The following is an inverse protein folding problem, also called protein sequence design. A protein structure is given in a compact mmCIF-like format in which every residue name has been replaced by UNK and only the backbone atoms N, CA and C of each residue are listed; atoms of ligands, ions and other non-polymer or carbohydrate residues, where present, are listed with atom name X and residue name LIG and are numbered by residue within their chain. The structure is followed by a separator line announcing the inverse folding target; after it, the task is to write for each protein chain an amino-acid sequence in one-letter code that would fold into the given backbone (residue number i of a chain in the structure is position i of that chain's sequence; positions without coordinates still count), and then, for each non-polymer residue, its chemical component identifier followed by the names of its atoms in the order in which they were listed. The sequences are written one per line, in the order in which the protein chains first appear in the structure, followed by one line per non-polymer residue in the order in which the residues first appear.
data_IF_169230050296
#
_entry.id   IF_169230050296
#
_cell.length_a   1.000
_cell.length_b   1.000
_cell.length_c   1.000
_cell.angle_alpha   90.00
_cell.angle_beta   90.00
_cell.angle_gamma   90.00
#
_symmetry.space_group_name_H-M   'P 1'
#
loop_
_entity.id
_entity.type
_entity.pdbx_description
1 polymer ?
#
# COMPACT_ATOMS: atom_id res chain seq x y z
N UNK A 1 4.26 32.54 12.91
CA UNK A 1 2.71 32.62 13.59
C UNK A 1 2.02 32.03 12.36
N UNK A 2 1.83 32.84 11.23
CA UNK A 2 1.06 32.50 9.97
C UNK A 2 0.69 30.93 9.33
N UNK A 3 1.70 30.31 9.43
CA UNK A 3 2.22 29.31 8.90
C UNK A 3 1.55 28.38 9.86
N UNK A 4 1.75 28.33 11.45
CA UNK A 4 0.98 27.61 12.21
C UNK A 4 -0.35 27.32 11.98
N UNK A 5 -1.43 28.72 11.80
CA UNK A 5 -2.08 29.04 12.03
C UNK A 5 -2.72 28.04 10.86
N UNK A 6 -2.23 28.10 9.93
CA UNK A 6 -2.73 28.00 8.45
C UNK A 6 -2.79 26.28 8.48
N UNK A 7 -1.59 26.01 9.13
CA UNK A 7 -1.64 24.36 9.51
C UNK A 7 -2.62 23.47 10.55
N UNK A 8 -2.74 24.43 11.37
CA UNK A 8 -4.35 24.14 12.01
C UNK A 8 -5.78 24.05 11.46
N UNK A 9 -5.78 25.11 10.94
CA UNK A 9 -6.96 25.56 9.75
C UNK A 9 -7.06 24.22 9.02
N UNK A 10 -6.13 23.87 8.16
CA UNK A 10 -6.06 22.70 7.13
C UNK A 10 -6.43 21.16 7.94
N UNK A 11 -5.71 20.83 9.14
CA UNK A 11 -5.73 20.06 9.46
C UNK A 11 -7.49 19.81 10.26
N UNK A 12 -7.90 20.65 10.26
CA UNK A 12 -9.28 20.62 11.54
C UNK A 12 -9.91 20.30 10.10
N UNK A 13 -9.72 21.50 9.37
CA UNK A 13 -10.90 20.94 8.15
C UNK A 13 -10.96 19.54 7.20
N UNK A 14 -9.49 19.03 7.25
CA UNK A 14 -9.39 17.76 6.88
C UNK A 14 -9.70 16.66 8.27
N UNK A 15 -10.16 17.06 9.39
CA UNK A 15 -10.07 15.90 10.32
C UNK A 15 -11.88 15.68 10.25
N UNK A 16 -13.05 16.94 10.30
CA UNK A 16 -14.08 17.27 10.14
C UNK A 16 -14.49 16.51 8.81
N UNK A 17 -13.82 16.86 7.27
CA UNK A 17 -14.23 16.11 6.13
C UNK A 17 -14.06 14.63 6.60
N UNK A 18 -13.24 13.75 7.00
CA UNK A 18 -12.80 12.84 7.40
C UNK A 18 -13.99 12.37 8.05
N UNK A 19 -14.29 12.45 9.54
CA UNK A 19 -15.62 12.27 10.28
C UNK A 19 -16.91 11.53 9.26
N UNK A 20 -16.71 12.42 7.96
CA UNK A 20 -18.33 12.76 7.31
C UNK A 20 -17.95 11.65 6.15
N UNK A 21 -16.86 11.47 5.16
CA UNK A 21 -16.01 11.24 4.35
C UNK A 21 -15.92 9.66 3.82
N UNK A 22 -14.37 9.52 5.37
CA UNK A 22 -14.14 8.54 5.55
C UNK A 22 -14.07 7.32 6.10
N UNK A 23 -15.41 7.50 6.75
CA UNK A 23 -15.87 6.30 8.02
C UNK A 23 -16.93 5.97 7.41
N UNK A 24 -17.34 4.38 7.79
CA UNK A 24 -18.55 3.30 7.62
C UNK A 24 -19.86 4.84 6.48
N UNK A 25 -19.86 5.16 6.99
CA UNK A 25 -21.29 6.02 7.08
C UNK A 25 -20.83 7.15 5.73
N UNK A 26 -19.68 7.30 5.62
CA UNK A 26 -19.28 8.02 4.31
C UNK A 26 -19.26 6.97 2.80
N UNK A 27 -18.30 5.70 3.32
CA UNK A 27 -18.66 4.71 2.36
C UNK A 27 -20.01 4.37 2.00
N UNK A 28 -21.07 4.17 2.80
CA UNK A 28 -22.44 3.43 2.53
C UNK A 28 -23.03 4.26 1.67
N UNK A 29 -22.42 5.79 2.17
CA UNK A 29 -23.14 6.74 1.24
C UNK A 29 -22.86 7.02 -0.02
N UNK A 30 -21.35 6.85 -0.10
CA UNK A 30 -20.82 6.81 -1.58
C UNK A 30 -21.15 5.68 -2.48
N UNK A 31 -21.52 4.46 -1.80
CA UNK A 31 -21.54 2.86 -2.65
C UNK A 31 -23.01 3.10 -2.51
N UNK A 32 -23.80 4.30 -2.32
CA UNK A 32 -25.08 4.20 -3.18
C UNK A 32 -25.84 4.29 -4.63
N UNK A 33 -24.04 5.14 -5.16
CA UNK A 33 -23.90 5.19 -6.87
C UNK A 33 -22.94 3.94 -6.79
N UNK A 34 -22.41 3.33 -6.73
CA UNK A 34 -21.57 2.02 -7.36
C UNK A 34 -22.51 1.81 -8.30
N UNK A 35 -22.03 0.80 -9.51
CA UNK A 35 -22.93 -0.16 -10.02
C UNK A 35 -22.53 -1.36 -9.53
N UNK A 36 -23.10 -2.24 -8.98
CA UNK A 36 -23.05 -3.39 -8.07
C UNK A 36 -22.34 -4.89 -9.30
N UNK A 37 -22.66 -4.08 -10.56
CA UNK A 37 -21.93 -5.10 -11.63
C UNK A 37 -20.61 -4.81 -11.97
N UNK A 38 -19.97 -3.94 -11.82
CA UNK A 38 -18.58 -2.82 -11.70
C UNK A 38 -17.28 -4.13 -11.23
N UNK A 39 -17.95 -4.64 -9.89
CA UNK A 39 -17.09 -5.89 -9.75
C UNK A 39 -17.23 -7.43 -10.07
N UNK A 40 -17.93 -7.73 -10.61
CA UNK A 40 -18.07 -8.92 -11.07
C UNK A 40 -17.63 -9.09 -12.49
N UNK A 41 -16.67 -9.17 -12.33
CA UNK A 41 -15.12 -9.36 -13.66
C UNK A 41 -14.63 -11.11 -13.08
N UNK A 42 -14.09 -11.57 -13.82
CA UNK A 42 -13.35 -12.59 -14.08
C UNK A 42 -11.80 -11.97 -14.21
N UNK A 43 -11.06 -12.45 -13.06
CA UNK A 43 -9.56 -12.35 -13.45
C UNK A 43 -9.27 -13.43 -13.72
N UNK A 44 -9.48 -14.86 -13.97
CA UNK A 44 -8.30 -15.78 -14.74
C UNK A 44 -7.59 -15.58 -15.39
N UNK A 45 -6.39 -16.40 -15.00
CA UNK A 45 -4.98 -16.16 -15.90
C UNK A 45 -4.06 -14.99 -15.53
N UNK A 46 -4.89 -14.09 -14.98
CA UNK A 46 -3.86 -12.75 -14.13
C UNK A 46 -3.36 -12.76 -12.99
N UNK A 47 -2.23 -12.52 -12.88
CA UNK A 47 -1.18 -12.46 -11.33
C UNK A 47 -1.12 -11.20 -10.91
N UNK A 48 -1.62 -11.33 -9.46
CA UNK A 48 -1.38 -10.18 -8.35
C UNK A 48 -0.34 -10.62 -7.68
N UNK A 49 0.29 -9.53 -7.80
CA UNK A 49 1.30 -9.35 -6.48
C UNK A 49 1.12 -8.26 -5.61
N UNK A 50 0.74 -8.81 -3.95
CA UNK A 50 0.09 -7.73 -3.24
C UNK A 50 1.05 -7.65 -2.06
N UNK A 51 1.27 -6.59 -1.37
CA UNK A 51 2.09 -6.50 -0.14
C UNK A 51 1.15 -5.72 1.25
N UNK A 52 1.81 -7.01 2.34
CA UNK A 52 1.18 -6.46 3.37
C UNK A 52 0.02 -7.06 2.89
N UNK A 53 -0.35 -8.75 2.47
CA UNK A 53 -1.55 -9.14 2.82
C UNK A 53 -1.87 -10.64 3.27
N UNK A 54 -1.59 -10.26 4.51
CA UNK A 54 -1.36 -10.96 6.08
C UNK A 54 -2.88 -10.83 6.77
N UNK A 55 -3.32 -9.33 6.16
CA UNK A 55 -4.50 -8.75 7.01
C UNK A 55 -4.56 -7.72 6.74
N UNK A 56 -5.87 -7.18 7.56
CA UNK A 56 -6.87 -5.94 7.34
C UNK A 56 -7.14 -6.32 5.42
N UNK A 57 -6.90 -4.76 4.70
CA UNK A 57 -6.93 -4.56 3.37
C UNK A 57 -6.56 -5.35 2.24
N UNK A 58 -4.94 -5.44 2.58
CA UNK A 58 -4.39 -6.71 1.98
C UNK A 58 -4.95 -8.31 1.86
N UNK A 59 -5.46 -8.57 3.23
CA UNK A 59 -5.60 -9.78 3.06
C UNK A 59 -7.28 -9.78 2.10
N UNK A 60 -7.56 -8.71 2.32
CA UNK A 60 -9.08 -9.10 1.75
C UNK A 60 -9.08 -8.65 0.75
N UNK A 61 -8.22 -7.84 0.01
CA UNK A 61 -7.85 -7.61 -1.37
C UNK A 61 -7.57 -9.06 -1.96
N UNK A 62 -6.67 -10.05 -1.25
CA UNK A 62 -5.97 -11.20 -1.86
C UNK A 62 -7.35 -11.89 -2.13
N UNK A 63 -8.17 -12.30 -1.12
CA UNK A 63 -9.56 -13.01 -0.91
C UNK A 63 -10.34 -12.86 -2.25
N UNK A 64 -10.88 -11.60 -2.45
CA UNK A 64 -12.07 -10.94 -3.21
C UNK A 64 -10.83 -11.44 -4.68
N UNK A 65 -9.17 -11.10 -4.89
CA UNK A 65 -9.05 -11.56 -6.06
C UNK A 65 -9.14 -12.85 -6.59
N UNK A 66 -8.69 -13.77 -5.98
CA UNK A 66 -8.52 -15.15 -5.27
C UNK A 66 -10.36 -15.63 -5.79
N UNK A 67 -11.30 -15.44 -4.84
CA UNK A 67 -12.78 -15.47 -5.77
C UNK A 67 -12.93 -15.39 -7.13
N UNK A 68 -11.95 -14.80 -7.84
CA UNK A 68 -12.53 -14.12 -9.01
C UNK A 68 -11.33 -14.98 -10.00
N UNK A 69 -11.10 -16.28 -9.57
CA UNK A 69 -9.87 -16.79 -10.27
C UNK A 69 -8.79 -16.35 -10.52
N UNK A 70 -8.04 -15.24 -9.87
CA UNK A 70 -7.04 -15.06 -10.48
C UNK A 70 -5.59 -15.88 -9.53
N UNK A 71 -4.55 -15.41 -10.01
CA UNK A 71 -3.63 -15.70 -9.28
C UNK A 71 -2.80 -14.56 -8.12
N UNK A 72 -2.52 -15.43 -6.92
CA UNK A 72 -1.80 -14.23 -5.86
C UNK A 72 -1.03 -14.67 -5.30
N UNK A 73 -0.10 -13.11 -5.41
CA UNK A 73 1.02 -13.25 -5.08
C UNK A 73 1.34 -12.35 -3.78
N UNK A 74 0.86 -13.26 -2.29
CA UNK A 74 1.04 -12.76 -1.28
C UNK A 74 2.51 -12.04 -0.54
N UNK A 75 3.03 -10.87 -0.75
CA UNK A 75 3.96 -10.27 0.08
C UNK A 75 4.27 -9.60 1.92
N UNK A 76 4.41 -10.85 2.41
CA UNK A 76 4.20 -10.60 3.81
C UNK A 76 6.06 -10.55 4.09
N UNK A 77 6.01 -10.22 5.89
CA UNK A 77 7.08 -10.09 6.58
C UNK A 77 7.42 -11.13 7.33
N UNK A 78 5.94 -11.78 7.71
CA UNK A 78 6.29 -13.02 8.93
C UNK A 78 5.48 -13.91 8.53
N UNK A 79 6.06 -15.31 8.16
CA UNK A 79 6.02 -16.25 7.98
C UNK A 79 4.43 -16.95 8.38
N UNK A 80 4.23 -17.04 9.87
CA UNK A 80 3.26 -17.85 10.43
C UNK A 80 2.09 -16.91 9.80
N UNK A 81 2.10 -15.53 10.41
CA UNK A 81 1.23 -14.98 9.68
C UNK A 81 0.31 -15.32 8.41
N UNK A 82 1.42 -15.36 7.27
CA UNK A 82 1.43 -15.21 5.74
C UNK A 82 0.71 -16.81 5.49
N UNK A 83 1.61 -17.57 6.41
CA UNK A 83 0.83 -19.22 5.92
C UNK A 83 -0.80 -19.33 6.59
N UNK A 84 -0.97 -18.71 7.80
CA UNK A 84 -2.46 -18.61 8.16
C UNK A 84 -3.11 -17.65 7.06
N UNK A 85 -2.88 -17.03 6.82
CA UNK A 85 -3.70 -15.71 5.89
C UNK A 85 -3.61 -16.44 4.38
N UNK A 86 -2.72 -17.27 3.78
CA UNK A 86 -2.83 -18.53 2.71
C UNK A 86 -3.99 -18.95 3.06
N UNK A 87 -4.06 -19.68 4.33
CA UNK A 87 -5.06 -20.61 3.99
C UNK A 87 -5.92 -20.57 4.17
N UNK A 88 -6.58 -19.86 4.89
CA UNK A 88 -8.24 -19.16 4.84
C UNK A 88 -8.71 -18.12 3.44
N UNK A 89 -7.28 -17.78 2.55
CA UNK A 89 -7.72 -17.40 1.67
C UNK A 89 -8.35 -18.31 0.66
N UNK A 90 -7.45 -19.59 0.29
CA UNK A 90 -7.49 -21.17 -0.08
C UNK A 90 -8.85 -21.40 0.39
N UNK A 91 -9.23 -21.42 1.39
CA UNK A 91 -10.20 -22.05 2.29
C UNK A 91 -11.60 -21.32 1.70
N UNK A 92 -11.86 -19.91 1.72
CA UNK A 92 -12.76 -19.48 1.13
C UNK A 92 -13.08 -18.94 0.03
N UNK A 93 -11.92 -18.78 -1.09
CA UNK A 93 -11.92 -18.92 -2.38
C UNK A 93 -12.06 -19.96 -3.26
N UNK A 94 -11.55 -21.21 -2.50
CA UNK A 94 -11.79 -22.12 -3.44
C UNK A 94 -10.62 -22.20 -4.46
N UNK A 95 -9.75 -21.49 -4.35
CA UNK A 95 -7.97 -21.31 -5.76
C UNK A 95 -7.52 -21.61 -5.01
N UNK A 96 -6.76 -22.47 -5.23
CA UNK A 96 -5.20 -22.95 -4.93
C UNK A 96 -4.17 -21.93 -4.96
N UNK A 97 -4.49 -21.29 -6.37
CA UNK A 97 -3.11 -19.77 -7.26
C UNK A 97 -3.14 -19.39 -6.19
N UNK A 98 -2.97 -19.36 -4.97
CA UNK A 98 -2.59 -18.35 -3.50
C UNK A 98 -0.79 -18.76 -3.43
N UNK A 99 0.20 -17.68 -3.09
CA UNK A 99 1.34 -17.84 -2.98
C UNK A 99 1.51 -17.21 -2.00
N UNK A 100 2.92 -17.52 -1.09
CA UNK A 100 3.19 -16.19 0.24
C UNK A 100 4.47 -16.33 -0.26
N UNK A 101 5.41 -14.94 -0.01
CA UNK A 101 6.69 -14.31 -0.11
C UNK A 101 6.69 -14.10 0.90
N UNK A 102 8.11 -14.11 1.70
CA UNK A 102 8.12 -13.86 3.10
C UNK A 102 9.79 -12.63 2.44
N UNK A 103 9.22 -11.50 2.67
CA UNK A 103 9.93 -9.87 2.20
C UNK A 103 9.49 -8.84 3.69
N UNK A 104 11.00 -8.76 3.89
CA UNK A 104 10.89 -7.32 4.68
C UNK A 104 11.42 -6.35 3.52
N UNK A 105 10.09 -5.26 3.57
CA UNK A 105 10.08 -3.98 2.79
C UNK A 105 11.09 -2.75 3.00
N UNK A 106 11.67 -3.20 4.59
CA UNK A 106 12.40 -2.22 4.92
C UNK A 106 14.14 -2.25 4.48
N UNK A 107 14.23 -3.40 4.01
CA UNK A 107 15.75 -3.91 3.11
C UNK A 107 15.77 -3.93 2.04
N UNK A 108 16.54 -3.11 1.70
CA UNK A 108 16.38 -2.91 -0.25
C UNK A 108 17.09 -3.92 -0.81
N UNK A 109 17.93 -4.78 -0.07
CA UNK A 109 18.58 -5.44 -1.04
C UNK A 109 17.70 -6.80 -1.11
N UNK A 110 17.05 -7.57 -0.20
CA UNK A 110 16.35 -8.72 -0.10
C UNK A 110 15.18 -8.07 -0.98
N UNK A 111 14.36 -7.05 -1.33
CA UNK A 111 13.43 -6.30 -1.78
C UNK A 111 14.27 -6.67 -3.75
N UNK A 112 15.31 -6.08 -3.92
CA UNK A 112 16.17 -6.63 -5.45
C UNK A 112 16.28 -8.20 -5.14
N UNK A 113 16.80 -8.75 -4.72
CA UNK A 113 17.18 -10.25 -4.86
C UNK A 113 15.64 -10.69 -4.87
N UNK A 114 14.61 -10.37 -3.86
CA UNK A 114 13.28 -11.01 -4.37
C UNK A 114 12.84 -10.95 -5.55
N UNK A 115 12.84 -9.74 -6.36
CA UNK A 115 12.61 -9.49 -7.52
C UNK A 115 13.29 -10.09 -8.99
N UNK A 116 14.52 -10.38 -8.48
CA UNK A 116 15.04 -10.91 -9.52
C UNK A 116 15.06 -12.19 -9.64
N UNK A 117 14.69 -13.17 -8.47
CA UNK A 117 14.46 -14.87 -8.35
C UNK A 117 13.18 -14.65 -8.49
N UNK A 118 11.70 -13.52 -8.36
CA UNK A 118 10.35 -13.51 -8.75
C UNK A 118 10.02 -13.62 -10.17
N UNK A 119 10.77 -12.69 -11.11
CA UNK A 119 11.40 -12.72 -12.68
C UNK A 119 11.75 -13.79 -13.10
N UNK A 120 12.41 -14.57 -12.67
CA UNK A 120 12.73 -15.64 -13.21
C UNK A 120 11.96 -17.50 -13.37
N UNK A 121 11.25 -16.95 -12.29
CA UNK A 121 9.67 -17.80 -12.14
C UNK A 121 8.70 -17.54 -12.56
N UNK A 122 8.13 -15.91 -13.05
CA UNK A 122 7.11 -15.56 -13.99
C UNK A 122 6.95 -14.75 -14.87
N UNK A 123 7.04 -15.26 -16.30
CA UNK A 123 6.69 -14.93 -17.07
C UNK A 123 6.08 -13.35 -17.64
N UNK A 124 5.22 -13.39 -16.52
CA UNK A 124 4.76 -11.15 -16.27
C UNK A 124 3.70 -11.42 -15.31
N UNK A 125 3.84 -10.17 -14.72
CA UNK A 125 2.91 -9.48 -13.73
C UNK A 125 1.92 -8.83 -13.75
N UNK A 126 0.78 -9.17 -13.91
CA UNK A 126 -0.43 -7.92 -14.43
C UNK A 126 -0.49 -7.15 -13.57
N UNK A 127 -0.91 -7.33 -12.52
CA UNK A 127 -1.11 -6.28 -11.23
C UNK A 127 0.14 -6.31 -10.23
N UNK A 128 0.40 -5.62 -10.03
CA UNK A 128 1.49 -4.75 -8.63
C UNK A 128 0.62 -3.59 -7.79
N UNK A 129 0.31 -4.33 -6.43
CA UNK A 129 -0.69 -3.94 -5.04
C UNK A 129 0.47 -3.99 -4.34
N UNK A 130 0.65 -2.13 -4.34
CA UNK A 130 1.60 -1.49 -2.79
C UNK A 130 0.88 -1.14 -1.83
N UNK A 131 0.57 -1.79 -0.74
CA UNK A 131 -0.56 -1.88 0.33
C UNK A 131 0.40 -2.02 1.26
N UNK A 132 1.38 -2.68 1.73
CA UNK A 132 2.17 -2.66 2.89
C UNK A 132 2.50 -1.03 3.42
N UNK A 133 2.64 -0.95 4.50
CA UNK A 133 2.79 -0.11 5.66
C UNK A 133 2.85 -0.18 7.06
N UNK A 134 3.65 0.91 7.21
CA UNK A 134 3.71 0.65 8.78
C UNK A 134 4.03 2.48 9.51
N UNK A 135 3.61 2.31 10.80
CA UNK A 135 3.51 3.47 11.35
C UNK A 135 4.60 3.21 12.53
N UNK A 136 6.01 3.89 12.77
CA UNK A 136 6.16 3.55 13.87
C UNK A 136 6.27 4.96 14.54
N UNK A 137 6.14 4.52 15.89
CA UNK A 137 6.11 6.06 16.28
C UNK A 137 7.31 6.66 17.41
N UNK A 138 8.60 6.18 17.34
CA UNK A 138 9.40 6.64 18.02
C UNK A 138 10.38 6.50 16.70
N UNK A 139 11.32 7.60 16.35
CA UNK A 139 12.31 6.86 15.24
C UNK A 139 13.29 5.86 15.35
N UNK A 140 13.38 4.68 14.54
CA UNK A 140 14.17 3.46 14.36
C UNK A 140 14.46 3.60 13.20
N UNK A 141 15.76 3.55 13.04
CA UNK A 141 16.92 3.21 11.86
C UNK A 141 16.96 1.58 11.60
N UNK A 142 17.21 1.42 10.24
CA UNK A 142 17.50 -0.32 9.76
C UNK A 142 19.01 -0.52 10.50
N UNK A 143 19.00 -1.55 10.07
CA UNK A 143 20.33 -2.81 9.76
C UNK A 143 21.12 -1.76 8.58
N UNK A 144 20.55 -1.04 7.62
CA UNK A 144 21.03 -0.33 6.54
C UNK A 144 21.08 1.32 6.68
N UNK A 145 20.93 1.32 8.37
CA UNK A 145 21.02 2.72 8.16
C UNK A 145 19.88 3.98 7.74
N UNK A 146 18.94 3.39 7.36
CA UNK A 146 17.52 3.95 6.62
C UNK A 146 16.42 4.34 7.96
N UNK A 147 15.96 5.29 7.97
CA UNK A 147 14.29 5.59 8.39
C UNK A 147 13.41 4.39 8.25
N UNK A 148 12.70 3.97 9.53
CA UNK A 148 11.74 2.63 9.29
C UNK A 148 10.92 2.84 8.69
N UNK A 149 9.93 4.03 8.87
CA UNK A 149 8.75 4.42 8.26
C UNK A 149 8.94 4.54 6.62
N UNK A 150 10.05 5.49 6.02
CA UNK A 150 10.50 5.66 5.30
C UNK A 150 10.91 4.58 4.40
N UNK A 151 11.79 3.94 5.15
CA UNK A 151 12.80 2.63 4.21
C UNK A 151 11.73 1.68 3.49
N UNK A 152 10.44 1.56 4.54
CA UNK A 152 9.40 1.00 4.37
C UNK A 152 8.52 1.25 3.29
N UNK A 153 8.33 2.59 3.79
CA UNK A 153 6.85 3.13 3.11
C UNK A 153 6.86 3.49 1.59
N UNK A 154 7.84 4.16 1.66
CA UNK A 154 8.63 4.65 0.13
C UNK A 154 9.69 4.40 -0.12
N UNK A 155 11.07 4.13 -0.12
CA UNK A 155 12.29 3.33 -0.45
C UNK A 155 11.76 1.80 -1.06
N UNK A 156 10.95 1.01 0.05
CA UNK A 156 10.77 -0.10 -0.49
C UNK A 156 9.73 -0.74 -1.34
N UNK A 157 8.35 0.56 -1.36
CA UNK A 157 7.61 0.62 -2.67
C UNK A 157 8.33 1.24 -4.05
N UNK A 158 8.96 2.38 -3.66
CA UNK A 158 10.39 2.54 -5.04
C UNK A 158 10.99 0.99 -5.74
N UNK A 159 11.65 0.68 -4.69
CA UNK A 159 12.37 -0.20 -5.45
C UNK A 159 11.80 -1.47 -6.00
N UNK A 160 10.61 -1.86 -4.95
CA UNK A 160 9.61 -2.96 -5.44
C UNK A 160 9.04 -2.84 -6.83
N UNK A 161 8.25 -1.24 -6.82
CA UNK A 161 7.90 -0.98 -8.30
C UNK A 161 8.84 -1.07 -9.51
N UNK A 162 9.88 -0.11 -9.27
CA UNK A 162 11.25 -0.18 -10.10
C UNK A 162 11.39 -1.58 -10.60
N UNK A 163 12.28 -2.57 -9.83
CA UNK A 163 12.19 -3.96 -10.04
C UNK A 163 11.47 -5.00 -10.52
N UNK A 164 10.24 -4.60 -10.60
CA UNK A 164 9.17 -5.25 -11.33
C UNK A 164 8.55 -4.85 -12.40
N UNK A 165 8.79 -3.73 -13.00
CA UNK A 165 8.50 -2.92 -13.97
C UNK A 165 8.81 -3.47 -15.64
N UNK A 166 10.03 -4.15 -15.60
CA UNK A 166 9.75 -4.95 -16.68
C UNK A 166 9.32 -6.38 -16.91
N UNK A 167 8.74 -6.55 -15.67
CA UNK A 167 7.69 -7.91 -15.24
C UNK A 167 6.40 -7.58 -15.93
N UNK A 168 6.04 -6.32 -15.04
CA UNK A 168 4.62 -5.98 -15.49
C UNK A 168 4.78 -5.10 -17.12
N UNK A 169 5.81 -4.85 -17.75
CA UNK A 169 5.42 -4.53 -19.38
C UNK A 169 5.21 -5.60 -20.18
N UNK A 170 5.29 -7.06 -19.36
CA UNK A 170 5.28 -8.17 -20.73
C UNK A 170 4.04 -8.15 -20.30
N UNK A 171 2.49 -7.88 -19.67
CA UNK A 171 1.22 -8.04 -19.26
C UNK A 171 0.81 -7.42 -20.59
N UNK A 172 -0.40 -7.48 -20.92
CA UNK A 172 -1.73 -7.15 -21.60
C UNK A 172 -1.67 -5.70 -21.21
N UNK A 173 -2.22 -5.14 -20.08
CA UNK A 173 -2.87 -4.46 -19.33
C UNK A 173 -2.33 -4.01 -18.05
N UNK A 174 -1.21 -3.70 -18.10
CA UNK A 174 -0.24 -3.64 -16.20
C UNK A 174 -0.94 -2.82 -15.82
N UNK A 175 -1.00 -3.23 -14.76
CA UNK A 175 -1.52 -2.55 -13.62
C UNK A 175 -0.70 -1.95 -12.30
N UNK A 176 -0.15 -0.81 -11.91
CA UNK A 176 0.22 -0.98 -10.13
C UNK A 176 -0.73 0.43 -9.52
N UNK A 177 -1.01 -0.19 -8.36
CA UNK A 177 -2.10 0.37 -7.76
C UNK A 177 -1.30 0.52 -6.43
N UNK A 178 -1.39 1.68 -5.60
CA UNK A 178 -0.72 2.04 -4.43
C UNK A 178 -1.68 2.88 -3.06
N UNK A 179 -1.89 2.12 -2.33
CA UNK A 179 -2.18 2.53 -1.21
C UNK A 179 -2.11 3.41 -0.44
N UNK A 180 -2.68 5.01 -0.70
CA UNK A 180 -1.93 5.98 0.18
C UNK A 180 -2.60 6.12 1.35
N UNK A 181 -2.49 7.51 1.92
CA UNK A 181 -3.82 7.37 3.28
C UNK A 181 -4.05 8.80 2.99
N UNK A 182 -5.65 9.49 3.55
CA UNK A 182 -5.80 10.65 3.60
C UNK A 182 -5.29 11.79 4.79
N UNK A 183 -4.09 10.80 5.43
CA UNK A 183 -2.93 11.76 5.90
C UNK A 183 -1.91 13.23 5.30
N UNK A 184 -2.02 11.81 3.59
CA UNK A 184 -1.13 13.10 3.00
C UNK A 184 -1.28 14.30 2.65
N UNK A 185 -2.95 14.61 2.64
CA UNK A 185 -3.60 15.65 2.63
C UNK A 185 -2.61 16.87 3.48
N UNK A 186 -2.17 16.40 4.52
CA UNK A 186 -1.95 17.39 5.56
C UNK A 186 -0.79 18.05 5.24
N UNK A 187 -0.27 17.16 4.59
CA UNK A 187 1.44 16.93 4.17
C UNK A 187 2.08 18.04 2.57
N UNK A 188 2.49 18.84 2.67
CA UNK A 188 3.24 19.07 1.46
C UNK A 188 4.85 18.06 1.19
N UNK A 189 4.73 18.00 0.25
CA UNK A 189 6.06 17.09 -0.18
C UNK A 189 7.25 18.11 0.25
N UNK A 190 8.18 17.27 1.24
CA UNK A 190 9.38 17.47 1.58
C UNK A 190 10.21 16.75 1.13
N UNK A 191 11.38 17.20 0.32
CA UNK A 191 12.62 15.68 -0.13
C UNK A 191 13.86 16.65 0.44
N UNK A 192 14.39 17.63 1.60
CA UNK A 192 15.61 18.35 2.27
C UNK A 192 15.45 16.91 3.27
N UNK A 193 14.69 16.46 4.36
CA UNK A 193 15.05 15.47 5.35
C UNK A 193 14.05 14.15 5.08
N UNK A 194 14.42 13.34 3.91
CA UNK A 194 13.34 12.51 3.66
C UNK A 194 13.29 11.30 5.28
N UNK A 195 14.53 11.21 5.46
CA UNK A 195 14.58 10.44 7.21
C UNK A 195 14.30 10.85 8.09
N UNK A 196 13.59 12.12 8.18
CA UNK A 196 13.60 12.85 9.50
C UNK A 196 14.72 12.97 10.59
N UNK A 197 15.95 13.67 9.94
CA UNK A 197 17.09 13.27 11.14
C UNK A 197 16.91 14.10 12.13
N UNK A 198 16.31 15.99 11.24
CA UNK A 198 16.50 16.69 12.44
C UNK A 198 15.11 17.32 13.14
N UNK A 199 15.03 17.61 13.90
CA UNK A 199 13.78 18.01 14.77
C UNK A 199 13.27 17.29 15.65
N UNK A 200 11.87 17.16 16.11
CA UNK A 200 11.25 16.37 16.73
C UNK A 200 10.44 15.43 16.29
N UNK A 201 10.96 14.13 16.09
CA UNK A 201 10.28 12.89 15.28
C UNK A 201 8.69 12.99 15.82
N UNK A 202 8.32 12.62 14.49
CA UNK A 202 6.37 12.52 14.84
C UNK A 202 5.69 11.30 14.12
N UNK A 203 5.86 10.31 14.52
CA UNK A 203 5.31 9.37 13.62
C UNK A 203 4.37 9.27 13.01
N UNK A 204 3.24 9.93 13.00
CA UNK A 204 2.24 10.64 12.32
C UNK A 204 2.42 11.03 11.20
N UNK A 205 3.48 12.48 11.47
CA UNK A 205 3.67 13.45 10.33
C UNK A 205 4.21 12.50 9.32
N UNK A 206 5.69 11.88 9.69
CA UNK A 206 6.17 10.92 9.07
C UNK A 206 5.72 10.18 8.03
N UNK A 207 4.52 9.52 8.55
CA UNK A 207 4.03 8.20 8.15
C UNK A 207 3.00 9.55 6.30
N UNK A 208 2.19 10.38 7.06
CA UNK A 208 1.41 11.39 6.28
C UNK A 208 2.58 12.13 5.00
N UNK A 209 3.92 12.28 5.03
CA UNK A 209 4.84 12.48 4.43
C UNK A 209 5.20 11.51 3.54
N UNK A 210 5.44 9.99 4.06
CA UNK A 210 6.12 9.17 3.11
C UNK A 210 4.38 8.56 2.02
N UNK A 211 3.11 9.00 2.70
CA UNK A 211 1.98 8.80 1.47
C UNK A 211 1.82 9.59 1.06
N UNK A 212 2.42 11.00 1.37
CA UNK A 212 2.52 11.92 0.33
C UNK A 212 3.27 11.60 -1.13
N UNK A 213 4.65 10.96 -0.23
CA UNK A 213 5.55 10.61 -1.39
C UNK A 213 5.42 9.75 -2.08
N UNK A 214 4.52 8.69 -1.73
CA UNK A 214 3.73 8.15 -2.57
C UNK A 214 2.84 8.00 -4.02
N UNK A 215 2.57 8.97 -3.58
CA UNK A 215 1.34 9.75 -4.18
C UNK A 215 2.23 10.66 -5.67
N UNK A 216 3.42 11.21 -5.20
CA UNK A 216 4.14 11.98 -6.20
C UNK A 216 4.91 10.86 -6.93
N UNK A 217 5.54 9.54 -6.35
CA UNK A 217 5.99 8.75 -7.22
C UNK A 217 5.29 8.43 -8.04
N UNK A 218 3.61 7.56 -7.97
CA UNK A 218 2.82 7.54 -8.57
C UNK A 218 2.33 8.30 -9.98
N UNK A 219 2.24 10.01 -9.67
CA UNK A 219 1.96 10.95 -10.76
C UNK A 219 3.37 10.95 -11.45
N UNK A 220 4.77 10.35 -11.04
CA UNK A 220 6.14 10.51 -11.88
C UNK A 220 5.89 9.80 -12.84
N UNK A 221 5.69 8.16 -12.09
CA UNK A 221 5.81 7.04 -12.91
C UNK A 221 4.84 6.89 -13.87
N UNK A 222 3.58 7.59 -13.53
CA UNK A 222 2.82 8.02 -14.84
C UNK A 222 2.70 8.33 -15.87
N UNK A 223 3.90 8.90 -15.91
CA UNK A 223 4.16 9.83 -16.74
C UNK A 223 5.53 9.27 -17.45
N UNK A 224 6.31 8.49 -16.58
CA UNK A 224 7.34 7.98 -17.72
C UNK A 224 7.21 6.45 -18.41
N UNK A 225 6.19 6.16 -17.62
CA UNK A 225 5.64 4.56 -18.39
C UNK A 225 4.18 4.25 -18.95
N UNK A 226 3.62 5.09 -19.96
CA UNK A 226 2.67 5.48 -20.61
C UNK A 226 1.54 4.26 -20.43
N UNK A 227 2.21 2.80 -20.90
CA UNK A 227 2.29 1.73 -21.22
C UNK A 227 1.62 0.83 -20.09
N UNK A 228 1.73 1.21 -18.79
CA UNK A 228 1.63 1.01 -17.43
C UNK A 228 0.31 1.80 -16.56
N UNK A 229 -0.27 1.32 -16.34
CA UNK A 229 -1.92 1.88 -15.38
C UNK A 229 -1.48 1.83 -14.29
N UNK A 230 -1.21 3.38 -13.47
CA UNK A 230 -0.48 3.72 -12.79
C UNK A 230 -1.66 4.50 -11.94
N UNK A 231 -1.68 3.91 -10.99
CA UNK A 231 -2.94 4.46 -9.83
C UNK A 231 -2.52 4.69 -8.16
N UNK A 232 -3.46 5.76 -7.53
CA UNK A 232 -3.14 5.88 -5.87
C UNK A 232 -4.54 6.31 -5.50
N UNK A 233 -4.94 5.33 -4.73
CA UNK A 233 -6.12 5.49 -3.74
C UNK A 233 -5.94 5.87 -2.12
N UNK A 234 -6.90 6.01 -1.47
CA UNK A 234 -6.88 6.04 0.28
C UNK A 234 -8.14 5.55 0.05
N UNK A 235 -7.89 4.41 1.03
CA UNK A 235 -9.03 3.44 1.65
C UNK A 235 -10.18 4.01 2.68
N UNK A 236 -10.07 5.39 2.82
CA UNK A 236 -10.66 5.69 3.86
C UNK A 236 -10.42 5.47 5.71
N UNK A 237 -10.97 5.60 6.38
CA UNK A 237 -10.60 4.86 7.82
C UNK A 237 -10.99 4.00 8.12
N UNK A 238 -10.26 2.41 7.50
CA UNK A 238 -10.58 1.30 7.88
C UNK A 238 -9.79 0.76 9.18
N UNK A 239 -11.20 0.02 9.64
CA UNK A 239 -10.31 -1.08 11.40
C UNK A 239 -9.50 -2.17 10.59
N UNK A 240 -8.41 -2.18 11.10
CA UNK A 240 -7.55 -3.00 11.00
C UNK A 240 -6.27 -3.24 11.70
N UNK A 241 -5.84 -4.37 11.77
CA UNK A 241 -5.29 -5.17 13.08
C UNK A 241 -3.93 -4.03 12.70
N UNK A 242 -3.70 -3.61 12.33
CA UNK A 242 -2.26 -2.31 12.38
C UNK A 242 -2.93 -1.69 13.48
N UNK A 243 -1.79 -1.54 14.68
CA UNK A 243 -2.43 -0.57 15.49
C UNK A 243 -1.32 0.70 15.48
N UNK A 244 -2.01 1.43 14.54
CA UNK A 244 -1.70 3.11 14.47
C UNK A 244 -1.35 2.91 16.24
N UNK A 245 -0.81 3.44 16.78
CA UNK A 245 -0.17 3.71 18.10
C UNK A 245 -1.82 5.03 18.46
N UNK A 246 -2.56 4.30 19.37
CA UNK A 246 -2.91 5.13 20.22
C UNK A 246 -4.63 5.96 19.38
N UNK A 247 -4.57 5.77 18.26
CA UNK A 247 -5.89 6.25 17.77
C UNK A 247 -6.70 5.01 17.34
N UNK A 248 -7.57 4.88 18.13
CA UNK A 248 -9.13 4.32 18.13
C UNK A 248 -9.18 4.83 16.62
N UNK A 249 -9.04 3.77 15.70
CA UNK A 249 -9.85 4.73 14.12
C UNK A 249 -11.31 4.21 14.26
N UNK A 250 -12.13 5.08 14.69
CA UNK A 250 -13.59 4.92 14.81
C UNK A 250 -14.17 3.86 13.92
N UNK A 251 -15.26 3.01 14.26
CA UNK A 251 -15.46 2.07 13.26
C UNK A 251 -16.35 2.47 12.19
#
# INVERSE_FOLDING_TARGET
MFLQIHRGFTTSVWFVKGLREYTRSGFESAASQFNPGDLDVDVTGQSFLITGSNSGIGKRTALEIAKRGGTVHMVCRNLERAEAARAQIIEESKNENVFAHILDLSKPRDIWDFCADFAKRNDHLDVLVNNAGCMVNQREVTDDGLEKNFATNTLGTYILTCALLPLLKKANKPRVVTVSSGGMLVQQLDVKDLQHEHGTFDGTMVYAQNKRQQVVLTEHWSRLHPGVHFSVLHPGWVDTPGRFGGLAVFY
#
